data_IF_727177307210
#
_entry.id   IF_727177307210
#
_cell.length_a   1.000
_cell.length_b   1.000
_cell.length_c   1.000
_cell.angle_alpha   90.00
_cell.angle_beta   90.00
_cell.angle_gamma   90.00
#
_symmetry.space_group_name_H-M   'P 1'
#
loop_
_entity.id
_entity.type
_entity.pdbx_description
1 polymer ?
#
# COMPACT_ATOMS: atom_id res chain seq x y z
N UNK A 1 9.03 5.60 3.56
CA UNK A 1 9.56 4.63 4.59
C UNK A 1 8.90 3.09 4.06
N UNK A 2 9.29 2.14 4.27
CA UNK A 2 9.11 1.18 4.11
C UNK A 2 7.81 0.61 5.18
N UNK A 3 6.55 0.66 5.31
CA UNK A 3 6.32 0.31 6.21
C UNK A 3 5.31 -1.31 6.22
N UNK A 4 5.38 -2.58 7.08
CA UNK A 4 4.66 -3.38 6.91
C UNK A 4 3.44 -3.79 7.73
N UNK A 5 2.42 -4.00 7.54
CA UNK A 5 1.28 -3.88 8.01
C UNK A 5 0.08 -5.42 7.75
N UNK A 6 -0.10 -5.79 8.92
CA UNK A 6 -1.22 -7.11 8.46
C UNK A 6 -2.39 -6.96 7.79
N UNK A 7 -2.66 -7.35 7.20
CA UNK A 7 -4.55 -7.13 6.58
C UNK A 7 -5.55 -6.99 7.15
N UNK A 8 -5.62 -7.52 8.62
CA UNK A 8 -6.32 -7.01 9.48
C UNK A 8 -6.58 -5.61 9.74
N UNK A 9 -4.89 -5.04 9.69
CA UNK A 9 -5.22 -3.66 10.48
C UNK A 9 -5.44 -2.89 8.72
N UNK A 10 -5.20 -3.10 8.23
CA UNK A 10 -5.21 -2.57 6.22
C UNK A 10 -6.50 -2.72 6.13
N UNK A 11 -7.52 -3.61 6.10
CA UNK A 11 -8.80 -3.16 6.26
C UNK A 11 -9.18 -2.00 6.84
N UNK A 12 -8.97 -1.99 8.03
CA UNK A 12 -9.74 -1.19 9.08
C UNK A 12 -8.86 0.28 8.59
N UNK A 13 -7.72 0.59 8.40
CA UNK A 13 -7.53 1.78 8.34
C UNK A 13 -7.18 2.14 6.76
N UNK A 14 -7.68 1.06 5.52
CA UNK A 14 -7.67 1.50 4.61
C UNK A 14 -7.60 3.06 3.97
N UNK A 15 -8.41 4.31 4.42
CA UNK A 15 -8.35 5.24 3.67
C UNK A 15 -7.04 5.97 4.11
N UNK A 16 -6.56 5.60 5.39
CA UNK A 16 -5.63 6.48 5.97
C UNK A 16 -4.13 6.15 5.52
N UNK A 17 -3.82 4.88 4.95
CA UNK A 17 -3.02 3.94 4.22
C UNK A 17 -2.70 3.97 2.86
N UNK A 18 -3.96 4.67 2.49
CA UNK A 18 -3.92 5.19 0.96
C UNK A 18 -3.65 6.65 0.97
N UNK A 19 -3.94 7.43 2.15
CA UNK A 19 -3.43 9.08 2.49
C UNK A 19 -1.43 9.04 2.39
N UNK A 20 -1.29 7.94 3.04
CA UNK A 20 0.32 8.18 3.31
C UNK A 20 0.54 7.81 1.95
N UNK A 21 0.06 6.36 1.00
CA UNK A 21 0.56 6.08 -0.03
C UNK A 21 0.58 7.24 -1.49
N UNK A 22 -0.13 8.18 -1.02
CA UNK A 22 -0.57 9.23 -1.96
C UNK A 22 0.52 10.40 -1.60
N UNK A 23 1.01 10.49 -0.62
CA UNK A 23 2.22 11.45 0.21
C UNK A 23 3.60 10.69 -0.53
N UNK A 24 3.57 9.49 -1.39
CA UNK A 24 4.78 8.72 -1.75
C UNK A 24 5.27 8.06 -0.99
N UNK A 25 4.33 7.35 0.23
CA UNK A 25 4.91 5.93 0.99
C UNK A 25 4.50 4.93 0.13
N UNK A 26 5.47 3.73 0.78
CA UNK A 26 4.98 2.14 0.43
C UNK A 26 4.72 1.41 1.24
N UNK A 27 3.75 0.87 1.54
CA UNK A 27 3.45 0.11 2.29
C UNK A 27 3.13 -1.68 1.95
N UNK A 28 3.66 -2.36 2.96
CA UNK A 28 3.56 -3.76 2.52
C UNK A 28 2.32 -4.13 3.24
N UNK A 29 1.32 -5.05 2.57
CA UNK A 29 1.15 -5.91 3.50
C UNK A 29 0.85 -7.35 3.79
N UNK A 30 1.20 -7.43 5.09
CA UNK A 30 1.29 -9.10 4.73
C UNK A 30 -0.37 -9.61 5.94
N UNK A 31 -0.06 -11.06 5.60
CA UNK A 31 -0.97 -12.45 6.16
C UNK A 31 -0.30 -12.85 6.87
N UNK A 32 -0.49 -13.50 8.23
CA UNK A 32 0.29 -14.26 9.34
C UNK A 32 1.88 -14.30 8.91
N UNK A 33 2.43 -13.04 8.78
CA UNK A 33 4.12 -12.69 8.59
C UNK A 33 4.11 -12.83 7.35
N UNK A 34 3.40 -12.93 6.21
CA UNK A 34 3.95 -13.24 5.18
C UNK A 34 3.54 -12.56 4.05
N UNK A 35 4.53 -11.68 3.62
CA UNK A 35 3.93 -10.57 2.50
C UNK A 35 2.91 -11.09 1.53
N UNK A 36 1.96 -10.38 1.09
CA UNK A 36 0.96 -10.73 0.08
C UNK A 36 0.67 -9.71 -0.79
N UNK A 37 0.76 -8.48 -0.36
CA UNK A 37 0.26 -7.33 -1.41
C UNK A 37 1.16 -5.52 -1.11
N UNK A 38 1.71 -5.19 -2.10
CA UNK A 38 2.40 -3.71 -1.76
C UNK A 38 1.56 -2.52 -2.05
N UNK A 39 0.76 -1.48 -1.32
CA UNK A 39 0.26 -0.43 -1.54
C UNK A 39 1.09 0.80 -1.91
N UNK A 40 1.40 1.04 -2.95
CA UNK A 40 2.27 1.93 -3.76
C UNK A 40 0.92 3.12 -4.33
N UNK A 41 1.59 4.39 -4.60
CA UNK A 41 0.76 5.17 -5.60
C UNK A 41 0.85 4.78 -7.11
N UNK A 42 -0.71 4.93 -7.39
CA UNK A 42 -0.98 4.36 -8.61
C UNK A 42 -0.29 5.58 -9.53
N UNK A 43 0.24 5.17 -10.75
CA UNK A 43 1.17 6.24 -11.38
C UNK A 43 0.71 5.58 -12.90
N UNK A 44 -0.63 6.51 -13.40
CA UNK A 44 -0.71 6.11 -14.91
C UNK A 44 0.43 6.71 -15.78
N UNK A 45 0.96 5.27 -16.21
CA UNK A 45 1.58 5.15 -17.06
C UNK A 45 1.47 5.91 -18.06
N UNK A 46 1.77 7.04 -19.20
CA UNK A 46 1.36 7.64 -20.41
C UNK A 46 1.26 6.01 -21.72
N UNK A 47 0.43 5.69 -21.16
CA UNK A 47 0.16 3.94 -22.75
C UNK A 47 0.67 5.05 -23.52
N UNK A 48 1.97 5.08 -24.65
CA UNK A 48 2.30 5.35 -25.34
C UNK A 48 1.74 4.97 -26.89
N UNK A 49 0.85 5.36 -27.32
CA UNK A 49 0.21 5.57 -28.62
C UNK A 49 0.60 5.43 -30.12
#
# INVERSE_FOLDING_TARGET
MKQTINIHEAKTRLSQLLQQVEEGDEIIISRANKPIARLVAYQEKPMKR
#
